data_IF_402880605002
#
_entry.id   IF_402880605002
#
_cell.length_a   1.000
_cell.length_b   1.000
_cell.length_c   1.000
_cell.angle_alpha   90.00
_cell.angle_beta   90.00
_cell.angle_gamma   90.00
#
_symmetry.space_group_name_H-M   'P 1'
#
loop_
_entity.id
_entity.type
_entity.pdbx_description
1 polymer ?
#
# COMPACT_ATOMS: atom_id res chain seq x y z
N UNK A 1 22.72 24.85 4.29
CA UNK A 1 22.94 23.81 3.45
C UNK A 1 22.00 22.62 3.59
N UNK A 2 21.21 21.74 2.65
CA UNK A 2 20.27 21.30 3.25
C UNK A 2 20.69 19.98 3.57
N UNK A 3 20.35 19.41 4.54
CA UNK A 3 21.10 18.20 5.00
C UNK A 3 20.68 17.04 3.62
N UNK A 4 22.56 16.34 3.68
CA UNK A 4 21.84 15.22 2.55
C UNK A 4 21.36 13.75 2.56
N UNK A 5 20.23 12.98 2.32
CA UNK A 5 19.52 12.23 2.64
C UNK A 5 20.56 10.72 3.07
N UNK A 6 20.35 9.98 4.15
CA UNK A 6 21.14 9.23 4.55
C UNK A 6 20.13 7.92 4.89
N UNK A 7 19.90 6.80 4.13
CA UNK A 7 19.09 6.00 4.63
C UNK A 7 19.72 5.08 5.43
N UNK A 8 20.65 4.50 5.19
CA UNK A 8 21.49 4.15 6.71
C UNK A 8 21.15 4.52 8.01
N UNK A 9 20.66 5.46 8.15
CA UNK A 9 19.79 5.55 9.95
C UNK A 9 18.33 4.97 9.85
N UNK A 10 17.40 4.88 8.94
CA UNK A 10 16.17 4.41 8.91
C UNK A 10 16.97 2.25 9.01
N UNK A 11 18.10 2.05 8.55
CA UNK A 11 18.51 0.73 7.98
C UNK A 11 18.93 0.39 9.39
N UNK A 12 19.73 1.14 9.88
CA UNK A 12 20.29 0.39 10.96
C UNK A 12 19.57 0.62 12.42
N UNK A 13 18.37 1.74 12.64
CA UNK A 13 16.81 1.73 13.30
C UNK A 13 16.41 0.38 12.87
N UNK A 14 15.77 -0.46 11.79
CA UNK A 14 15.10 -1.80 11.33
C UNK A 14 16.12 -2.71 11.61
N UNK A 15 17.08 -2.52 11.76
CA UNK A 15 18.34 -3.93 12.24
C UNK A 15 18.67 -3.63 13.54
N UNK A 16 17.81 -2.56 14.56
CA UNK A 16 18.39 -2.81 15.84
C UNK A 16 19.82 -1.79 16.02
N UNK A 17 20.47 -1.50 15.34
CA UNK A 17 22.17 -1.41 15.24
C UNK A 17 22.75 0.31 15.45
N UNK A 18 21.73 0.83 15.40
CA UNK A 18 21.81 2.42 16.16
C UNK A 18 21.66 2.71 17.48
N UNK A 19 23.24 3.32 17.67
CA UNK A 19 24.05 3.43 19.04
C UNK A 19 23.84 4.26 19.54
N UNK A 20 23.42 5.76 18.27
CA UNK A 20 23.54 6.97 18.74
C UNK A 20 21.92 7.49 18.97
N UNK A 21 20.79 6.46 19.11
CA UNK A 21 19.66 6.74 19.49
C UNK A 21 18.72 7.53 18.97
N UNK A 22 19.31 7.87 17.45
CA UNK A 22 18.67 8.86 16.53
C UNK A 22 17.33 8.51 16.44
N UNK A 23 16.55 8.46 15.84
CA UNK A 23 15.23 8.53 15.52
C UNK A 23 14.72 8.98 13.93
N UNK A 24 14.77 7.72 13.09
CA UNK A 24 14.27 8.83 11.89
C UNK A 24 12.65 9.12 11.56
N UNK A 25 12.80 9.68 11.36
CA UNK A 25 11.25 10.23 10.67
C UNK A 25 10.55 9.12 9.85
N UNK A 26 9.35 8.89 9.33
CA UNK A 26 8.80 7.64 9.24
C UNK A 26 7.16 8.61 8.99
N UNK A 27 6.52 8.11 7.60
CA UNK A 27 5.21 8.71 7.11
C UNK A 27 4.89 7.59 6.26
N UNK A 28 3.92 7.03 6.13
CA UNK A 28 3.38 6.36 4.90
C UNK A 28 3.02 6.63 4.14
N UNK A 29 2.07 8.02 4.17
CA UNK A 29 2.25 8.79 2.87
C UNK A 29 2.09 10.46 3.16
N UNK A 30 1.65 11.00 2.28
CA UNK A 30 1.31 12.64 2.32
C UNK A 30 0.14 12.85 1.46
N UNK A 31 -0.89 13.19 1.97
CA UNK A 31 -1.60 13.92 0.52
C UNK A 31 -1.65 14.27 -0.03
N UNK A 32 -1.83 14.57 -2.04
CA UNK A 32 -1.32 15.17 -2.60
C UNK A 32 -1.81 16.97 -2.26
N UNK A 33 -3.12 17.08 -1.91
CA UNK A 33 -3.89 18.48 -1.34
C UNK A 33 -2.48 18.96 0.12
N UNK A 34 -2.09 18.08 0.72
CA UNK A 34 -1.09 18.47 2.07
C UNK A 34 0.15 19.01 0.78
N UNK A 35 0.37 18.53 0.19
CA UNK A 35 1.82 17.98 -0.52
C UNK A 35 1.78 19.67 -0.92
N UNK A 36 0.50 19.75 -2.10
CA UNK A 36 0.72 21.44 -2.87
C UNK A 36 0.33 22.36 -2.10
N UNK A 37 -0.41 22.35 -0.76
CA UNK A 37 -0.25 23.52 0.13
C UNK A 37 0.96 23.70 0.88
N UNK A 38 2.10 22.56 0.81
CA UNK A 38 3.27 23.00 1.51
C UNK A 38 4.33 23.39 0.68
N UNK A 39 3.92 22.83 -0.67
CA UNK A 39 5.12 23.21 -1.51
C UNK A 39 4.83 24.39 -2.67
N UNK A 40 3.81 24.99 -2.52
CA UNK A 40 3.38 26.06 -2.65
C UNK A 40 2.70 25.51 -4.71
N UNK A 41 2.40 24.76 -5.18
CA UNK A 41 2.82 24.50 -6.49
C UNK A 41 1.81 22.91 -6.74
N UNK A 42 1.17 22.83 -8.35
CA UNK A 42 -0.09 21.61 -8.07
C UNK A 42 1.00 20.40 -8.37
N UNK A 43 0.82 19.37 -7.99
CA UNK A 43 1.17 18.18 -8.06
C UNK A 43 1.12 17.62 -9.67
N UNK A 44 1.83 16.90 -10.37
CA UNK A 44 1.83 16.21 -11.82
C UNK A 44 0.79 15.20 -11.64
N UNK A 45 0.56 14.79 -11.99
CA UNK A 45 -0.43 13.12 -12.26
C UNK A 45 0.71 12.04 -12.32
N UNK A 46 0.91 10.81 -11.44
CA UNK A 46 2.04 9.83 -12.06
C UNK A 46 1.41 9.46 -13.56
N UNK A 47 0.48 9.46 -14.00
CA UNK A 47 -0.03 8.80 -15.32
C UNK A 47 0.13 10.14 -16.14
N UNK A 48 0.10 10.69 -16.02
CA UNK A 48 0.09 11.93 -16.92
C UNK A 48 1.52 12.41 -17.05
N UNK A 49 2.50 12.63 -16.39
CA UNK A 49 4.08 12.86 -15.96
C UNK A 49 4.50 12.56 -15.28
N UNK A 50 4.72 11.46 -14.90
CA UNK A 50 5.74 10.45 -13.60
C UNK A 50 6.91 11.11 -13.30
N UNK A 51 7.73 11.66 -14.53
CA UNK A 51 9.16 12.37 -14.31
C UNK A 51 9.13 13.24 -13.36
N UNK A 52 7.71 14.36 -13.46
CA UNK A 52 7.49 15.50 -12.96
C UNK A 52 7.21 15.39 -11.56
N UNK A 53 5.92 14.08 -11.38
CA UNK A 53 5.41 13.88 -10.63
C UNK A 53 6.29 13.23 -9.24
N UNK A 54 7.54 12.41 -9.76
CA UNK A 54 8.78 11.96 -8.84
C UNK A 54 9.54 13.28 -8.12
N UNK A 55 10.47 14.18 -9.87
CA UNK A 55 10.85 15.17 -8.54
C UNK A 55 9.91 15.93 -7.97
N UNK A 56 8.86 16.06 -7.86
CA UNK A 56 8.12 16.63 -6.64
C UNK A 56 7.89 16.44 -5.42
N UNK A 57 7.39 14.66 -5.75
CA UNK A 57 7.59 13.85 -4.76
C UNK A 57 8.79 13.73 -3.77
N UNK A 58 9.89 13.74 -4.56
CA UNK A 58 11.42 13.62 -3.66
C UNK A 58 11.41 14.68 -3.17
N UNK A 59 11.47 16.02 -3.62
CA UNK A 59 11.49 17.69 -3.22
C UNK A 59 10.78 17.41 -2.14
N UNK A 60 9.41 17.10 -2.04
CA UNK A 60 8.80 17.54 -0.36
C UNK A 60 9.37 16.55 0.38
N UNK A 61 9.57 15.27 -0.04
CA UNK A 61 10.33 14.54 1.20
C UNK A 61 11.70 14.97 1.91
N UNK A 62 12.41 15.58 0.73
CA UNK A 62 13.43 15.84 1.23
C UNK A 62 13.76 17.20 1.74
N UNK A 63 12.68 18.01 1.06
CA UNK A 63 12.89 19.55 2.13
C UNK A 63 12.28 19.67 3.13
N UNK A 64 11.04 18.47 3.34
CA UNK A 64 11.23 18.37 5.13
C UNK A 64 11.97 17.16 5.37
N UNK A 65 12.73 16.96 4.95
CA UNK A 65 14.12 16.10 5.93
C UNK A 65 14.12 14.92 5.62
N UNK A 66 13.21 14.13 5.38
CA UNK A 66 13.05 12.85 5.33
C UNK A 66 14.35 11.67 4.62
N UNK A 67 14.81 10.89 4.87
CA UNK A 67 16.12 10.00 4.20
C UNK A 67 15.24 8.97 3.51
N UNK A 68 13.94 8.95 2.41
CA UNK A 68 13.40 7.92 1.96
C UNK A 68 11.94 9.01 1.10
N UNK A 69 11.41 7.98 0.35
CA UNK A 69 10.36 8.40 -0.61
C UNK A 69 9.38 7.41 -0.36
N UNK A 70 7.93 7.48 -0.12
CA UNK A 70 7.24 6.33 0.30
C UNK A 70 6.55 6.37 -1.03
N UNK A 71 6.57 5.48 -1.50
CA UNK A 71 5.89 5.03 -3.01
C UNK A 71 4.95 3.49 -2.93
N UNK A 72 3.95 3.50 -3.00
CA UNK A 72 2.83 2.24 -2.99
C UNK A 72 1.98 1.95 -4.19
N UNK A 73 1.93 0.95 -4.82
CA UNK A 73 1.23 0.67 -5.76
C UNK A 73 -0.28 -0.32 -5.29
N UNK A 74 -1.52 -0.09 -5.34
CA UNK A 74 -2.93 -0.88 -5.31
C UNK A 74 -2.18 -2.01 -6.31
N UNK A 75 -2.11 -3.54 -5.94
CA UNK A 75 -2.28 -4.72 -6.40
C UNK A 75 -3.60 -4.38 -7.43
N UNK A 76 -3.89 -4.70 -9.13
CA UNK A 76 -4.98 -5.02 -9.86
C UNK A 76 -5.41 -6.55 -9.83
N UNK A 77 -6.15 -6.64 -8.69
CA UNK A 77 -6.93 -7.27 -8.31
C UNK A 77 -8.41 -6.74 -8.78
N UNK A 78 -9.56 -8.06 -8.86
CA UNK A 78 -10.53 -8.04 -9.34
C UNK A 78 -11.40 -6.67 -8.53
N UNK A 79 -12.17 -6.11 -9.67
CA UNK A 79 -12.26 -4.70 -9.03
C UNK A 79 -13.53 -5.11 -7.95
N UNK A 80 -13.19 -4.13 -6.74
CA UNK A 80 -14.29 -4.24 -5.78
C UNK A 80 -15.93 -3.66 -5.74
N UNK A 81 -16.57 -3.75 -5.10
CA UNK A 81 -18.01 -3.11 -5.03
C UNK A 81 -17.36 -1.76 -3.64
N UNK A 82 -18.08 -0.72 -4.38
CA UNK A 82 -17.94 0.62 -3.81
C UNK A 82 -19.24 1.95 -3.83
N UNK A 83 -19.65 1.84 -2.72
CA UNK A 83 -20.61 2.68 -2.29
C UNK A 83 -19.89 4.28 -2.69
N UNK A 84 -20.60 5.20 -3.20
CA UNK A 84 -20.57 6.33 -3.57
C UNK A 84 -21.40 7.51 -2.49
N UNK A 85 -21.13 8.87 -2.27
CA UNK A 85 -21.58 9.68 -2.10
C UNK A 85 -21.07 10.61 -1.53
N UNK A 86 -21.66 12.18 -0.99
CA UNK A 86 -21.08 13.19 -1.08
C UNK A 86 -19.73 13.38 -0.12
N UNK A 87 -18.58 14.10 -0.51
CA UNK A 87 -17.48 14.31 0.52
C UNK A 87 -17.83 15.26 0.93
N UNK A 88 -17.80 15.08 2.63
CA UNK A 88 -17.92 16.18 3.83
C UNK A 88 -16.70 16.56 4.07
N UNK A 89 -15.83 15.90 3.62
CA UNK A 89 -14.59 16.56 4.07
C UNK A 89 -14.24 18.02 3.90
N UNK A 90 -12.85 18.57 4.57
CA UNK A 90 -12.48 19.81 4.27
C UNK A 90 -12.00 20.13 2.99
N UNK A 91 -10.94 19.23 2.74
CA UNK A 91 -10.21 19.46 1.49
C UNK A 91 -11.79 18.10 0.32
N UNK A 92 -12.75 18.81 -0.21
CA UNK A 92 -13.64 17.82 -0.61
C UNK A 92 -13.48 17.52 -2.47
N UNK A 93 -13.34 16.16 -2.61
CA UNK A 93 -12.86 15.49 -3.82
C UNK A 93 -14.99 15.83 -4.67
N UNK A 94 -14.73 15.63 -5.76
CA UNK A 94 -16.06 15.07 -6.50
C UNK A 94 -16.87 14.04 -5.68
N UNK A 95 -16.73 13.18 -5.73
CA UNK A 95 -17.16 12.41 -4.89
C UNK A 95 -16.33 11.61 -3.82
N UNK A 96 -16.89 10.62 -2.69
CA UNK A 96 -16.22 9.65 -2.30
C UNK A 96 -16.81 8.29 -2.08
N UNK A 97 -15.60 7.33 -2.13
CA UNK A 97 -15.82 5.93 -2.41
C UNK A 97 -15.86 5.26 -1.24
N UNK A 98 -16.73 4.64 -1.08
CA UNK A 98 -16.15 3.22 0.50
C UNK A 98 -16.32 1.97 0.11
N UNK A 99 -15.74 1.45 0.64
CA UNK A 99 -15.78 -0.18 0.23
C UNK A 99 -17.40 -0.27 0.80
N UNK A 100 -18.03 -1.11 -0.07
CA UNK A 100 -19.41 -1.82 0.54
C UNK A 100 -19.04 -3.20 1.31
N UNK A 101 -19.45 -3.16 2.60
CA UNK A 101 -19.26 -4.02 3.55
C UNK A 101 -19.91 -4.96 3.70
N UNK A 102 -21.03 -5.13 2.48
CA UNK A 102 -22.22 -6.04 2.37
C UNK A 102 -22.16 -7.26 1.62
N UNK A 103 -20.83 -7.11 0.87
CA UNK A 103 -21.33 -7.37 -1.09
C UNK A 103 -19.50 -6.96 -1.59
N UNK A 104 -19.33 -7.95 -2.14
CA UNK A 104 -18.26 -7.57 -2.99
C UNK A 104 -18.24 -8.62 -4.66
N UNK A 105 -17.55 -9.07 -5.22
CA UNK A 105 -17.66 -9.69 -6.24
C UNK A 105 -17.37 -11.64 -6.33
N UNK A 106 -17.18 -11.46 -5.38
CA UNK A 106 -16.49 -12.55 -4.79
C UNK A 106 -17.75 -13.12 -3.72
N UNK A 107 -18.48 -14.27 -4.18
CA UNK A 107 -19.23 -14.46 -3.19
C UNK A 107 -19.27 -16.62 -2.86
N UNK A 108 -18.47 -17.10 -4.29
CA UNK A 108 -18.46 -18.40 -3.81
C UNK A 108 -17.07 -18.53 -4.92
N UNK A 109 -16.91 -20.18 -4.71
CA UNK A 109 -15.48 -20.47 -5.22
C UNK A 109 -15.79 -20.33 -6.84
N UNK A 110 -16.44 -20.60 -7.54
CA UNK A 110 -16.77 -20.07 -9.06
C UNK A 110 -16.72 -18.81 -9.12
N UNK A 111 -17.30 -17.63 -8.59
CA UNK A 111 -16.58 -16.53 -8.70
C UNK A 111 -15.59 -16.13 -8.51
N UNK A 112 -14.43 -17.07 -7.28
CA UNK A 112 -13.01 -16.52 -7.46
C UNK A 112 -12.20 -17.35 -8.44
N UNK A 113 -12.95 -18.53 -9.21
CA UNK A 113 -12.02 -19.16 -10.00
C UNK A 113 -12.20 -18.22 -11.39
N UNK A 114 -13.52 -17.91 -11.53
CA UNK A 114 -13.80 -17.07 -12.59
C UNK A 114 -13.42 -15.70 -12.71
N UNK A 115 -12.72 -15.36 -11.80
CA UNK A 115 -12.24 -13.56 -11.59
C UNK A 115 -10.86 -13.54 -12.26
N UNK A 116 -10.66 -12.36 -12.87
CA UNK A 116 -9.74 -11.84 -13.51
C UNK A 116 -8.31 -11.23 -12.55
N UNK A 117 -7.69 -12.46 -11.95
CA UNK A 117 -6.47 -12.75 -11.36
C UNK A 117 -5.12 -11.95 -11.88
N UNK A 118 -4.64 -10.81 -11.42
CA UNK A 118 -3.46 -11.00 -11.97
C UNK A 118 -2.08 -11.88 -11.96
N UNK A 119 -1.38 -12.14 -12.79
CA UNK A 119 -0.08 -12.79 -12.59
C UNK A 119 1.03 -11.82 -11.53
N UNK A 120 2.44 -12.14 -10.55
CA UNK A 120 2.60 -10.99 -9.90
C UNK A 120 3.16 -10.24 -10.74
N UNK A 121 3.81 -10.40 -11.69
CA UNK A 121 4.64 -9.39 -12.32
C UNK A 121 3.72 -8.70 -13.34
N UNK A 122 2.26 -8.94 -13.41
CA UNK A 122 1.47 -7.64 -13.79
C UNK A 122 0.55 -7.03 -12.88
N UNK A 123 0.68 -7.16 -11.84
CA UNK A 123 -0.36 -6.87 -10.38
C UNK A 123 0.03 -5.53 -10.39
N UNK A 124 0.90 -5.11 -10.03
CA UNK A 124 1.68 -3.33 -9.91
C UNK A 124 2.45 -2.88 -11.31
N UNK A 125 2.68 -1.68 -11.27
CA UNK A 125 3.82 -0.93 -12.55
C UNK A 125 5.18 -1.04 -11.54
N UNK A 126 5.84 -2.17 -12.09
CA UNK A 126 7.09 -2.16 -11.79
C UNK A 126 7.89 -1.04 -12.16
N UNK A 127 8.07 -0.44 -13.47
CA UNK A 127 8.50 0.25 -14.09
C UNK A 127 8.21 1.82 -13.40
N UNK A 128 7.30 2.29 -13.00
CA UNK A 128 7.23 3.42 -11.61
C UNK A 128 8.33 3.03 -10.77
N UNK A 129 8.44 2.08 -10.19
CA UNK A 129 9.33 1.99 -9.16
C UNK A 129 10.99 1.92 -9.66
N UNK A 130 11.24 1.13 -10.97
CA UNK A 130 12.63 1.78 -11.40
C UNK A 130 12.33 3.08 -12.47
N UNK A 131 11.55 4.03 -12.16
CA UNK A 131 11.41 5.29 -12.57
C UNK A 131 11.57 6.16 -12.04
N UNK A 132 11.05 6.03 -10.47
CA UNK A 132 11.10 6.84 -9.06
C UNK A 132 12.91 6.32 -8.54
N UNK A 133 13.01 5.03 -8.86
CA UNK A 133 14.78 4.83 -8.37
C UNK A 133 15.58 5.55 -9.68
N UNK A 134 15.48 6.00 -10.52
CA UNK A 134 16.67 6.73 -11.42
C UNK A 134 16.71 8.65 -10.83
N UNK A 135 15.66 8.97 -10.33
CA UNK A 135 15.44 9.97 -9.57
C UNK A 135 15.60 10.23 -8.29
N UNK A 136 16.37 9.26 -7.77
CA UNK A 136 16.36 9.47 -6.30
C UNK A 136 17.83 10.34 -6.17
N UNK A 137 17.79 11.39 -5.49
CA UNK A 137 19.50 12.05 -4.65
C UNK A 137 19.54 10.68 -4.15
N UNK A 138 21.62 10.80 -4.23
CA UNK A 138 22.79 9.95 -3.49
C UNK A 138 21.75 10.02 -2.07
N UNK A 139 21.91 8.16 -1.33
CA UNK A 139 21.77 8.55 -0.07
C UNK A 139 20.05 8.08 0.22
N UNK A 140 19.27 7.99 -0.62
CA UNK A 140 18.16 8.32 -0.59
C UNK A 140 17.30 6.99 -1.05
N UNK A 141 16.18 6.28 -0.25
CA UNK A 141 15.80 5.24 -1.32
C UNK A 141 13.84 5.21 -1.23
N UNK A 142 13.62 4.06 -1.32
CA UNK A 142 12.14 4.05 -1.89
C UNK A 142 11.93 3.39 -0.47
N UNK A 143 10.86 3.63 0.68
CA UNK A 143 9.96 2.23 1.37
C UNK A 143 8.67 2.13 1.12
N UNK A 144 7.99 0.95 0.57
CA UNK A 144 7.16 1.24 0.42
C UNK A 144 6.67 -0.41 -0.27
N UNK A 145 5.77 -0.25 -1.57
CA UNK A 145 5.51 -1.99 -1.62
C UNK A 145 4.48 -1.70 -2.66
N UNK A 146 3.46 -3.00 -2.18
CA UNK A 146 1.89 -3.27 -2.46
C UNK A 146 1.23 -2.97 -1.76
N UNK A 147 0.11 -1.93 -1.71
CA UNK A 147 -0.87 -1.66 -1.10
C UNK A 147 -1.75 -3.07 -0.42
N UNK A 148 -2.25 -2.73 1.64
CA UNK A 148 -2.93 -3.50 1.30
C UNK A 148 -2.90 -5.31 1.79
N UNK A 149 -2.92 -5.86 2.35
CA UNK A 149 -2.67 -7.26 2.66
C UNK A 149 -3.83 -8.39 2.69
N UNK A 150 -3.46 -9.49 2.92
CA UNK A 150 -5.17 -10.51 2.54
C UNK A 150 -6.20 -10.32 3.19
N UNK A 151 -5.89 -9.90 4.53
CA UNK A 151 -7.44 -9.78 5.13
C UNK A 151 -8.03 -8.60 4.46
N UNK A 152 -7.38 -7.21 3.84
CA UNK A 152 -7.74 -5.95 3.23
C UNK A 152 -8.52 -6.09 2.14
N UNK A 153 -7.41 -7.14 1.04
CA UNK A 153 -8.34 -7.68 0.10
C UNK A 153 -9.11 -8.32 0.11
N UNK A 154 -9.49 -9.59 1.04
CA UNK A 154 -10.11 -10.14 1.09
C UNK A 154 -11.81 -9.21 1.46
N UNK A 155 -11.50 -8.50 2.05
CA UNK A 155 -12.70 -7.73 2.84
C UNK A 155 -13.09 -6.96 1.62
N UNK A 156 -12.28 -6.30 0.50
CA UNK A 156 -12.73 -5.73 -0.02
C UNK A 156 -13.60 -6.74 -1.41
N UNK A 157 -13.08 -7.77 -1.18
CA UNK A 157 -13.73 -8.71 -2.48
C UNK A 157 -14.55 -9.30 -2.23
N UNK A 158 -15.44 -9.54 -0.48
CA UNK A 158 -16.50 -10.19 -0.32
C UNK A 158 -17.42 -9.17 0.71
N UNK A 159 -16.43 -8.21 1.36
CA UNK A 159 -17.22 -7.43 1.71
C UNK A 159 -16.94 -7.78 3.17
N UNK A 160 -16.61 -6.65 4.41
CA UNK A 160 -16.22 -7.68 5.61
C UNK A 160 -17.18 -8.05 6.67
N UNK A 161 -18.84 -7.86 6.16
CA UNK A 161 -19.51 -8.20 6.95
C UNK A 161 -19.99 -9.82 6.52
N UNK A 162 -19.73 -10.28 5.11
CA UNK A 162 -19.65 -11.62 4.42
C UNK A 162 -18.56 -11.96 4.81
N UNK A 163 -17.45 -11.91 4.49
CA UNK A 163 -15.68 -12.17 5.12
C UNK A 163 -15.97 -13.01 6.27
N UNK A 164 -16.21 -11.83 7.78
CA UNK A 164 -16.65 -12.72 8.67
C UNK A 164 -17.72 -13.63 9.32
N UNK A 165 -18.76 -13.87 8.16
CA UNK A 165 -19.60 -14.94 8.09
C UNK A 165 -18.69 -16.25 7.44
N UNK A 166 -18.02 -16.20 6.40
CA UNK A 166 -17.89 -17.19 5.50
C UNK A 166 -16.45 -17.84 5.75
N UNK A 167 -15.60 -17.21 6.97
CA UNK A 167 -14.23 -17.86 7.88
C UNK A 167 -14.92 -19.46 8.93
N UNK A 168 -16.30 -18.69 8.99
CA UNK A 168 -17.20 -20.02 9.96
C UNK A 168 -18.17 -20.88 8.13
N UNK A 169 -18.69 -20.41 7.57
CA UNK A 169 -19.71 -21.15 6.94
C UNK A 169 -19.06 -21.72 5.80
N UNK A 170 -18.11 -20.75 5.55
CA UNK A 170 -17.48 -21.51 4.25
C UNK A 170 -16.08 -21.30 4.07
N UNK A 171 -15.16 -22.25 4.78
CA UNK A 171 -13.61 -21.77 5.31
C UNK A 171 -13.24 -21.83 4.00
N UNK A 172 -13.69 -22.89 3.13
CA UNK A 172 -12.38 -23.70 2.05
C UNK A 172 -12.81 -22.24 0.62
N UNK A 173 -13.75 -21.16 0.30
CA UNK A 173 -13.90 -20.39 -0.24
C UNK A 173 -12.83 -19.21 0.42
N UNK A 174 -12.82 -19.18 1.84
CA UNK A 174 -11.68 -17.96 2.59
C UNK A 174 -10.33 -18.19 2.37
N UNK A 175 -10.10 -19.51 2.31
CA UNK A 175 -8.41 -19.98 2.71
C UNK A 175 -8.48 -19.95 0.69
N UNK A 176 -8.97 -20.33 -0.09
CA UNK A 176 -8.66 -20.14 -1.51
C UNK A 176 -8.39 -18.90 -1.54
N UNK A 177 -9.34 -17.93 -0.93
CA UNK A 177 -9.41 -16.42 -0.73
C UNK A 177 -7.98 -16.15 -0.94
N UNK A 178 -7.40 -16.14 0.31
CA UNK A 178 -6.52 -15.78 1.36
C UNK A 178 -5.25 -16.28 0.69
N UNK A 179 -5.44 -17.31 0.20
CA UNK A 179 -3.95 -18.27 -0.72
C UNK A 179 -3.98 -17.15 -2.37
N UNK A 180 -4.85 -17.33 -2.87
CA UNK A 180 -4.79 -16.58 -4.19
C UNK A 180 -3.91 -15.14 -4.21
N UNK A 181 -4.84 -14.25 -2.89
CA UNK A 181 -3.99 -12.67 -2.13
C UNK A 181 -2.67 -12.80 -2.40
N UNK A 182 -2.42 -13.82 -1.48
CA UNK A 182 -1.36 -14.00 -0.84
C UNK A 182 -0.26 -14.60 -2.16
N UNK A 183 -0.26 -15.49 -2.72
CA UNK A 183 0.71 -15.71 -3.43
C UNK A 183 1.31 -14.64 -4.89
N UNK A 184 -0.09 -13.55 -5.00
CA UNK A 184 -0.05 -12.55 -5.96
C UNK A 184 0.76 -11.36 -4.83
N UNK A 185 0.74 -10.90 -4.29
CA UNK A 185 1.20 -10.11 -3.00
C UNK A 185 3.03 -10.12 -2.96
N UNK A 186 3.09 -11.96 -2.09
CA UNK A 186 4.58 -12.41 -2.19
C UNK A 186 5.10 -12.12 -3.12
N UNK A 187 4.63 -12.57 -4.93
CA UNK A 187 5.74 -12.24 -5.77
C UNK A 187 5.48 -10.92 -6.16
N UNK A 188 4.75 -10.32 -6.36
CA UNK A 188 5.13 -8.65 -6.08
C UNK A 188 6.16 -7.99 -4.97
N UNK A 189 5.56 -8.63 -3.62
CA UNK A 189 7.21 -8.13 -2.63
C UNK A 189 8.08 -8.59 -3.17
N UNK A 190 8.47 -10.09 -3.89
CA UNK A 190 10.02 -10.36 -4.10
C UNK A 190 10.76 -9.56 -5.10
N UNK A 191 9.57 -8.92 -5.99
CA UNK A 191 10.43 -8.44 -7.29
C UNK A 191 10.65 -7.18 -6.59
N UNK A 192 9.61 -6.17 -6.11
CA UNK A 192 10.07 -4.86 -5.36
C UNK A 192 11.28 -4.97 -4.44
N UNK A 193 11.34 -5.91 -3.26
CA UNK A 193 12.73 -6.07 -2.78
C UNK A 193 14.03 -6.50 -3.24
N UNK A 194 14.12 -6.74 -4.51
CA UNK A 194 14.79 -7.00 -5.18
C UNK A 194 15.90 -5.83 -6.14
N UNK A 195 14.93 -4.67 -6.15
CA UNK A 195 14.95 -3.01 -6.82
C UNK A 195 16.29 -2.23 -5.74
N UNK A 196 17.29 -2.37 -6.37
CA UNK A 196 18.56 -1.90 -5.58
C UNK A 196 17.93 -0.30 -5.09
N UNK A 197 16.94 0.05 -5.76
CA UNK A 197 16.57 1.41 -5.32
C UNK A 197 15.47 1.40 -4.14
N UNK A 198 14.91 0.36 -3.50
CA UNK A 198 14.03 -0.06 -2.31
C UNK A 198 14.76 -0.39 -1.11
N UNK A 199 15.13 0.72 -0.50
CA UNK A 199 15.42 -0.03 1.26
C UNK A 199 14.50 -0.46 2.07
N UNK A 200 13.59 0.03 1.97
CA UNK A 200 12.60 -1.20 3.27
C UNK A 200 11.41 -1.42 2.56
N UNK A 201 10.59 -2.58 2.16
CA UNK A 201 9.23 -3.28 1.87
C UNK A 201 8.69 -2.47 3.12
N UNK A 202 7.20 -2.05 2.82
CA UNK A 202 6.36 -2.41 3.64
C UNK A 202 5.30 -2.91 3.56
N UNK A 203 4.67 -3.65 4.38
CA UNK A 203 3.59 -4.26 4.32
C UNK A 203 2.52 -4.33 5.15
N UNK A 204 1.02 -3.74 4.90
CA UNK A 204 0.37 -3.49 5.80
C UNK A 204 -0.65 -4.40 5.44
N UNK A 205 -1.77 -4.94 6.91
CA UNK A 205 -2.38 -5.52 6.43
C UNK A 205 -3.65 -5.26 7.81
N UNK A 206 -4.82 -4.02 7.25
CA UNK A 206 -5.70 -3.34 8.40
C UNK A 206 -6.44 -4.01 9.52
N UNK A 207 -6.22 -4.60 9.83
CA UNK A 207 -6.62 -5.73 11.37
C UNK A 207 -7.11 -4.91 12.46
N UNK A 208 -7.01 -3.80 12.63
CA UNK A 208 -7.29 -2.66 13.58
C UNK A 208 -9.03 -3.20 13.90
N UNK A 209 -8.89 -3.64 15.61
CA UNK A 209 -10.22 -2.97 16.12
C UNK A 209 -10.98 -2.86 17.02
N UNK A 210 -11.58 -2.40 17.81
CA UNK A 210 -11.36 -1.33 19.26
C UNK A 210 -10.34 -1.86 19.98
N UNK A 211 -10.58 -3.42 20.75
CA UNK A 211 -9.91 -3.78 21.65
C UNK A 211 -8.45 -5.03 21.25
N UNK A 212 -8.66 -5.24 20.09
CA UNK A 212 -7.91 -5.97 19.62
C UNK A 212 -7.84 -6.23 17.52
N UNK A 213 -7.90 -7.12 17.32
CA UNK A 213 -7.52 -7.48 15.80
C UNK A 213 -9.08 -8.00 15.37
N UNK A 214 -9.31 -7.47 14.30
CA UNK A 214 -10.86 -8.15 14.03
C UNK A 214 -10.83 -9.28 13.92
N UNK A 215 -10.85 -10.35 13.65
CA UNK A 215 -10.49 -11.72 13.54
C UNK A 215 -9.29 -11.99 14.76
N UNK A 216 -9.79 -13.11 15.13
CA UNK A 216 -9.16 -13.53 16.41
C UNK A 216 -7.56 -13.72 16.63
N UNK A 217 -6.83 -14.47 17.07
CA UNK A 217 -5.42 -14.94 17.01
C UNK A 217 -5.36 -15.94 16.29
N UNK A 218 -6.45 -17.01 16.61
CA UNK A 218 -6.26 -18.00 15.84
C UNK A 218 -6.77 -18.48 15.14
N UNK A 219 -7.93 -17.29 14.29
CA UNK A 219 -8.28 -17.06 13.15
C UNK A 219 -7.35 -17.01 12.23
N UNK A 220 -5.98 -15.66 12.88
CA UNK A 220 -5.12 -15.41 12.07
C UNK A 220 -4.07 -16.05 12.03
N UNK A 221 -3.99 -17.31 12.12
CA UNK A 221 -2.87 -18.22 12.34
C UNK A 221 -3.04 -19.32 11.33
N UNK A 222 -4.52 -19.54 11.09
CA UNK A 222 -5.21 -20.50 10.52
C UNK A 222 -5.48 -20.26 8.88
N UNK A 223 -5.42 -18.90 9.19
CA UNK A 223 -5.89 -18.16 7.63
C UNK A 223 -4.58 -17.72 6.83
#
# INVERSE_FOLDING_TARGET
>A
MARKPDFSIILNTLKRKDEQGIVPFFELFADDEIMEEVMGYKLAKVEENPDRYFDQLISFYRELGYDYVPFYQAPRFPTPDYIHGEDTATYRRESRKWMNEKGGPIKTLKDLHDADWPKPEEAVDFDLFRKLGEHLPEGMKVVGGASGGPFEHSSFLMGVENLSMAVYEDPELVNTLIEKIGNVLVGVAKIISSMDCVGAYCFGDDLGYKTSTIFSPRHLRRL
#
